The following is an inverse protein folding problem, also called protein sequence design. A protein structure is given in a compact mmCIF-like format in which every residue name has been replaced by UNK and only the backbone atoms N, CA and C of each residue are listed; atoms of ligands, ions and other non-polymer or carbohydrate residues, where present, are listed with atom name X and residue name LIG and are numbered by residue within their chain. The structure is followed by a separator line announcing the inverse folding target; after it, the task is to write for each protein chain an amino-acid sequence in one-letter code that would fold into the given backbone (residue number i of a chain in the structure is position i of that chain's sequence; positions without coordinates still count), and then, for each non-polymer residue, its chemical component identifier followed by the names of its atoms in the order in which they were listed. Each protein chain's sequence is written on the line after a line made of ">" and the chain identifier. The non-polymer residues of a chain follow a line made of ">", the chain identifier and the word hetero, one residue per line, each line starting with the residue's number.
data_IF_688133441613
#
_entry.id   IF_688133441613
#
_cell.length_a   1.000
_cell.length_b   1.000
_cell.length_c   1.000
_cell.angle_alpha   90.00
_cell.angle_beta   90.00
_cell.angle_gamma   90.00
#
_symmetry.space_group_name_H-M   'P 1'
#
loop_
_entity.id
_entity.type
_entity.pdbx_description
1 polymer ?
#
# COMPACT_ATOMS: atom_id res chain seq x y z
N UNK A 1 5.53 11.21 23.76
CA UNK A 1 5.44 11.14 22.32
C UNK A 1 4.03 10.13 22.18
N UNK A 2 3.09 10.37 21.31
CA UNK A 2 1.79 9.96 21.09
C UNK A 2 2.80 8.18 20.65
N UNK A 3 1.55 7.37 20.77
CA UNK A 3 2.17 5.89 20.52
C UNK A 3 1.80 5.30 19.72
N UNK A 4 2.53 5.20 18.24
CA UNK A 4 2.43 5.09 16.75
C UNK A 4 1.67 3.44 17.20
N UNK A 5 0.61 3.41 16.67
CA UNK A 5 -0.08 1.98 16.64
C UNK A 5 -0.97 2.11 15.39
N UNK A 6 -1.12 0.80 14.75
CA UNK A 6 -2.17 0.76 13.52
C UNK A 6 -3.39 0.42 14.20
N UNK A 7 -4.35 1.21 13.26
CA UNK A 7 -5.70 1.01 13.68
C UNK A 7 -6.61 0.34 12.53
N UNK A 8 -7.27 -0.67 13.07
CA UNK A 8 -8.16 -1.34 12.15
C UNK A 8 -9.43 -0.45 11.54
N UNK A 9 -9.04 -1.04 10.66
CA UNK A 9 -10.69 -0.52 9.58
C UNK A 9 -11.75 -1.42 9.93
N UNK A 10 -12.28 -0.73 10.80
CA UNK A 10 -13.76 -1.03 11.22
C UNK A 10 -15.08 -1.03 10.65
N UNK A 11 -16.12 -1.23 11.38
CA UNK A 11 -17.50 -1.32 10.53
C UNK A 11 -17.82 0.44 9.94
N UNK A 12 -17.45 1.43 10.81
CA UNK A 12 -17.24 3.08 10.81
C UNK A 12 -16.42 3.31 9.61
N UNK A 13 -15.27 2.62 9.53
CA UNK A 13 -14.46 3.06 8.86
C UNK A 13 -14.51 2.74 7.24
N UNK A 14 -15.11 1.20 7.17
CA UNK A 14 -15.73 0.40 5.97
C UNK A 14 -16.00 1.23 4.76
N UNK A 15 -16.98 1.95 5.61
CA UNK A 15 -18.33 2.83 4.46
C UNK A 15 -17.45 3.71 3.94
N UNK A 16 -16.48 4.23 3.85
CA UNK A 16 -14.96 5.15 3.19
C UNK A 16 -14.64 4.43 2.30
N UNK A 17 -14.13 3.20 2.22
CA UNK A 17 -13.60 2.11 1.56
C UNK A 17 -14.47 0.96 0.98
N UNK A 18 -15.32 1.22 0.18
CA UNK A 18 -16.42 0.29 -0.35
C UNK A 18 -16.10 -0.89 -0.98
N UNK A 19 -14.80 -0.95 -1.35
CA UNK A 19 -14.44 -2.65 -1.87
C UNK A 19 -13.75 -3.20 -0.38
N UNK A 20 -14.03 -2.77 0.11
CA UNK A 20 -13.89 -3.69 1.55
C UNK A 20 -14.76 -4.53 2.33
N UNK A 21 -14.92 -5.75 2.70
CA UNK A 21 -15.97 -6.40 3.63
C UNK A 21 -15.91 -6.69 4.81
N UNK A 22 -16.50 -7.17 5.00
CA UNK A 22 -16.76 -7.36 6.54
C UNK A 22 -15.67 -8.29 7.36
N UNK A 23 -15.28 -8.99 6.23
CA UNK A 23 -14.33 -10.48 6.56
C UNK A 23 -12.85 -10.05 6.14
N UNK A 24 -12.77 -8.88 5.26
CA UNK A 24 -10.88 -8.10 5.42
C UNK A 24 -11.16 -7.32 6.86
N UNK A 25 -9.56 -7.79 7.06
CA UNK A 25 -8.90 -7.26 8.30
C UNK A 25 -7.85 -6.65 7.49
N UNK A 26 -7.85 -5.10 7.72
CA UNK A 26 -7.32 -3.79 7.50
C UNK A 26 -6.86 -3.03 8.28
N UNK A 27 -5.59 -2.66 8.33
CA UNK A 27 -4.69 -1.66 9.37
C UNK A 27 -4.33 -0.38 8.78
N UNK A 28 -4.34 0.61 9.17
CA UNK A 28 -3.43 1.50 8.45
C UNK A 28 -2.77 2.72 9.93
N UNK A 29 -1.57 3.18 9.25
CA UNK A 29 -1.08 4.42 10.73
C UNK A 29 -1.85 6.06 10.89
N UNK A 30 -1.45 6.47 9.58
CA UNK A 30 -1.87 7.61 9.26
C UNK A 30 -2.81 7.78 8.59
N UNK A 31 -3.80 9.90 8.45
CA UNK A 31 -4.75 10.22 7.61
C UNK A 31 -4.02 10.94 6.93
N UNK A 32 -4.12 10.49 5.62
CA UNK A 32 -3.77 11.31 4.02
C UNK A 32 -5.30 11.89 3.81
N UNK A 33 -5.13 13.27 3.57
CA UNK A 33 -5.99 14.22 3.77
C UNK A 33 -5.85 14.20 1.97
N UNK A 34 -7.39 14.15 1.25
CA UNK A 34 -7.25 13.98 -0.05
C UNK A 34 -7.56 15.52 -0.50
N UNK A 35 -7.12 15.79 -2.11
CA UNK A 35 -7.18 16.90 -2.67
C UNK A 35 -6.33 17.93 -2.06
N UNK A 36 -5.46 17.27 -1.04
CA UNK A 36 -4.54 18.61 -0.68
C UNK A 36 -3.04 18.63 -0.83
N UNK A 37 -2.35 19.73 -0.82
CA UNK A 37 -1.53 19.30 -1.40
C UNK A 37 0.22 18.99 -0.54
N UNK A 38 0.85 18.51 -1.07
CA UNK A 38 2.16 18.35 0.18
C UNK A 38 2.38 19.12 1.54
N UNK A 39 2.50 20.21 1.33
CA UNK A 39 2.60 20.98 2.36
C UNK A 39 1.21 20.98 3.41
N UNK A 40 0.60 20.27 3.12
CA UNK A 40 -1.14 20.42 4.23
C UNK A 40 -0.87 19.57 5.75
N UNK A 41 -0.25 18.44 5.58
CA UNK A 41 0.06 18.05 6.72
C UNK A 41 1.72 17.02 6.70
N UNK A 42 2.16 16.67 7.98
CA UNK A 42 2.88 15.80 7.72
C UNK A 42 2.78 14.56 6.70
N UNK A 43 1.61 13.67 7.07
CA UNK A 43 1.61 12.86 6.44
C UNK A 43 0.98 13.18 5.13
N UNK A 44 0.30 13.94 4.37
CA UNK A 44 0.47 14.32 2.77
C UNK A 44 1.97 14.55 2.58
N UNK A 45 3.05 15.18 3.10
CA UNK A 45 4.34 15.15 3.21
C UNK A 45 5.12 13.97 2.51
N UNK A 46 4.94 12.84 3.61
CA UNK A 46 5.58 11.58 3.61
C UNK A 46 4.95 10.73 2.34
N UNK A 47 3.66 10.81 2.02
CA UNK A 47 2.95 10.28 0.77
C UNK A 47 3.39 10.94 -0.41
N UNK A 48 3.58 12.51 -0.54
CA UNK A 48 4.09 12.57 -1.48
C UNK A 48 5.84 12.50 -1.69
N UNK A 49 6.19 12.09 -0.59
CA UNK A 49 8.10 12.29 -0.56
C UNK A 49 7.96 10.79 -1.72
N UNK A 50 7.73 9.71 -0.75
CA UNK A 50 7.09 8.55 -0.98
C UNK A 50 6.80 8.12 -2.86
N UNK A 51 6.05 9.02 -3.22
CA UNK A 51 5.25 9.46 -4.38
C UNK A 51 6.25 9.75 -5.74
N UNK A 52 7.18 10.38 -5.23
CA UNK A 52 8.64 10.94 -6.55
C UNK A 52 8.75 9.91 -7.30
N UNK A 53 8.53 10.41 -8.51
CA UNK A 53 8.71 9.40 -9.51
C UNK A 53 10.61 8.96 -9.83
N UNK A 54 10.78 8.14 -10.10
CA UNK A 54 12.05 7.22 -10.23
C UNK A 54 12.80 8.06 -11.22
N UNK A 55 12.34 9.13 -12.18
CA UNK A 55 13.04 9.93 -12.86
C UNK A 55 13.88 10.98 -12.26
N UNK A 56 13.63 11.29 -11.14
CA UNK A 56 14.16 12.17 -10.55
C UNK A 56 15.70 11.94 -9.40
N UNK A 57 15.68 10.58 -9.78
CA UNK A 57 17.22 9.87 -9.16
C UNK A 57 18.12 10.93 -9.86
N UNK A 58 19.29 11.24 -8.78
CA UNK A 58 19.70 12.47 -8.62
C UNK A 58 20.17 13.55 -8.53
N UNK A 59 18.59 13.75 -8.68
CA UNK A 59 18.36 15.76 -7.87
C UNK A 59 18.04 15.37 -6.43
N UNK A 60 18.01 16.63 -5.98
CA UNK A 60 18.05 16.82 -4.67
C UNK A 60 16.60 15.81 -4.07
N UNK A 61 15.53 16.25 -4.74
CA UNK A 61 14.54 15.40 -4.53
C UNK A 61 14.37 14.00 -3.92
N UNK A 62 15.39 13.41 -4.79
CA UNK A 62 15.78 11.77 -4.43
C UNK A 62 15.65 11.47 -2.91
N UNK A 63 16.57 12.34 -2.24
CA UNK A 63 17.09 12.40 -0.63
C UNK A 63 15.45 12.31 -0.16
N UNK A 64 14.19 12.80 -0.31
CA UNK A 64 13.42 12.68 0.54
C UNK A 64 12.53 11.40 0.55
N UNK A 65 12.41 11.41 -1.32
CA UNK A 65 11.83 9.38 -1.08
C UNK A 65 12.56 8.69 0.01
N UNK A 66 13.86 8.65 -0.45
CA UNK A 66 14.69 7.61 0.07
C UNK A 66 14.86 7.68 1.69
N UNK A 67 15.01 8.94 2.52
CA UNK A 67 14.36 9.20 3.41
C UNK A 67 13.06 9.25 4.06
N UNK A 68 12.01 9.27 3.54
CA UNK A 68 10.58 8.88 3.95
C UNK A 68 9.91 7.12 3.90
N UNK A 69 10.56 6.77 2.47
CA UNK A 69 10.72 5.27 2.46
C UNK A 69 11.59 4.61 3.65
N UNK A 70 12.31 4.92 4.64
CA UNK A 70 12.61 4.04 5.67
C UNK A 70 12.01 4.79 6.67
N UNK A 71 11.61 5.78 6.63
CA UNK A 71 9.94 6.16 7.72
C UNK A 71 9.25 5.55 7.91
N UNK A 72 8.61 5.20 6.63
CA UNK A 72 6.99 4.50 6.72
C UNK A 72 7.65 3.01 7.26
N UNK A 73 9.01 2.16 6.83
CA UNK A 73 9.18 1.04 7.11
C UNK A 73 9.37 1.12 8.73
N UNK A 74 9.98 2.38 9.45
CA UNK A 74 10.56 2.31 10.85
C UNK A 74 9.04 2.19 11.65
N UNK A 75 8.34 3.04 10.67
CA UNK A 75 6.42 3.42 11.47
C UNK A 75 6.13 2.10 11.58
N UNK A 76 6.25 0.95 10.32
CA UNK A 76 5.36 -0.15 10.45
C UNK A 76 6.00 -0.95 11.69
N UNK A 77 6.99 -1.15 11.49
CA UNK A 77 7.86 -1.76 12.50
C UNK A 77 7.60 -1.75 13.80
N UNK A 78 7.94 -0.35 14.34
CA UNK A 78 7.18 -0.10 15.50
C UNK A 78 5.81 -0.27 15.93
N UNK A 79 4.89 -0.41 14.95
CA UNK A 79 3.49 -0.30 15.27
C UNK A 79 2.58 -2.32 15.19
N UNK A 80 3.70 -2.67 14.67
CA UNK A 80 3.55 -3.93 14.83
C UNK A 80 3.72 -4.72 15.78
N UNK A 81 2.76 -5.43 16.00
CA UNK A 81 3.08 -6.41 17.27
C UNK A 81 3.91 -7.18 17.31
N UNK A 82 4.79 -7.41 18.66
CA UNK A 82 6.53 -8.27 18.74
C UNK A 82 5.83 -9.80 18.58
N UNK A 83 7.01 -10.19 17.89
CA UNK A 83 6.83 -11.78 16.80
C UNK A 83 5.88 -12.03 15.90
N UNK A 84 5.20 -10.66 15.17
CA UNK A 84 4.13 -11.14 14.04
C UNK A 84 5.22 -11.17 12.82
N UNK A 85 6.10 -10.51 12.68
CA UNK A 85 6.71 -10.17 11.70
C UNK A 85 7.50 -11.67 11.47
N UNK A 86 7.84 -12.27 12.02
CA UNK A 86 8.50 -14.02 11.78
C UNK A 86 7.20 -15.22 11.33
N UNK A 87 5.88 -14.38 11.53
CA UNK A 87 4.64 -15.02 11.12
C UNK A 87 3.92 -15.01 9.62
N UNK A 88 4.63 -13.39 9.45
CA UNK A 88 3.77 -12.66 8.05
C UNK A 88 4.64 -13.11 6.69
N UNK A 89 3.99 -13.37 5.47
CA UNK A 89 4.77 -12.66 4.26
C UNK A 89 4.60 -11.62 3.59
N UNK A 90 5.18 -10.70 3.73
CA UNK A 90 4.99 -9.20 3.56
C UNK A 90 5.21 -9.08 2.00
N UNK A 91 3.81 -9.05 1.50
CA UNK A 91 3.51 -8.67 -0.40
C UNK A 91 2.89 -7.38 -0.69
N UNK A 92 4.23 -6.91 -1.22
CA UNK A 92 3.83 -5.10 -1.63
C UNK A 92 2.99 -5.19 -2.65
N UNK A 93 2.13 -4.18 -2.83
CA UNK A 93 0.98 -4.03 -4.07
C UNK A 93 2.04 -3.52 -5.22
N UNK A 94 2.21 -4.62 -6.31
CA UNK A 94 3.21 -4.23 -7.14
C UNK A 94 2.53 -2.94 -8.35
N UNK A 95 3.62 -1.85 -8.83
CA UNK A 95 3.77 -0.95 -9.25
C UNK A 95 3.17 -0.85 -10.52
N UNK A 96 2.50 0.48 -10.64
CA UNK A 96 1.63 0.76 -11.82
C UNK A 96 1.99 0.55 -13.43
N UNK A 97 3.07 0.53 -13.13
CA UNK A 97 4.25 0.73 -14.69
C UNK A 97 5.32 -0.82 -14.59
N UNK A 98 5.49 -1.55 -15.25
CA UNK A 98 6.08 -2.85 -16.16
C UNK A 98 7.38 -2.63 -15.34
N UNK A 99 8.07 -3.76 -15.30
CA UNK A 99 9.33 -4.05 -14.45
C UNK A 99 10.55 -3.06 -15.21
N UNK A 100 10.55 -3.33 -16.76
CA UNK A 100 11.22 -2.93 -17.91
C UNK A 100 10.86 -1.07 -18.27
N UNK A 101 9.90 -0.37 -17.38
CA UNK A 101 9.59 0.51 -18.22
C UNK A 101 10.56 1.51 -17.13
N UNK A 102 11.07 3.10 -17.41
CA UNK A 102 11.54 3.70 -16.72
C UNK A 102 11.98 4.67 -15.45
N UNK A 103 9.94 4.48 -15.35
CA UNK A 103 9.05 4.98 -14.10
C UNK A 103 8.56 3.86 -13.46
N UNK A 104 8.84 2.65 -13.72
CA UNK A 104 9.03 0.94 -12.62
C UNK A 104 9.25 1.79 -11.25
N UNK A 105 8.73 1.74 -10.11
CA UNK A 105 8.73 2.26 -9.13
C UNK A 105 8.26 1.11 -7.78
N UNK A 106 9.60 0.45 -7.27
CA UNK A 106 9.45 -0.38 -6.05
C UNK A 106 9.78 -0.12 -4.61
N UNK A 107 9.05 1.19 -4.91
CA UNK A 107 8.57 1.93 -3.53
C UNK A 107 8.29 0.85 -2.56
N UNK A 108 7.25 -0.11 -2.57
CA UNK A 108 6.35 -0.69 -1.75
C UNK A 108 7.66 -1.73 -1.29
N UNK A 109 8.19 -2.52 -2.01
CA UNK A 109 9.38 -3.06 -1.94
C UNK A 109 10.01 -2.77 -0.99
N UNK A 110 10.62 -1.83 -1.26
CA UNK A 110 11.84 -1.15 -0.43
C UNK A 110 11.29 -0.69 1.33
N UNK A 111 9.71 -0.14 0.86
CA UNK A 111 9.37 -0.21 2.47
C UNK A 111 9.33 -2.08 3.37
N UNK A 112 8.89 -3.00 2.67
CA UNK A 112 9.27 -3.90 3.13
C UNK A 112 10.26 -4.20 3.58
N UNK A 113 11.21 -4.17 2.79
CA UNK A 113 12.70 -4.60 2.84
C UNK A 113 13.52 -3.64 4.44
N UNK A 114 12.57 -3.06 4.50
CA UNK A 114 12.35 -2.03 5.50
C UNK A 114 12.31 -2.00 7.32
N UNK A 115 11.24 -3.50 6.91
CA UNK A 115 10.97 -3.64 8.19
C UNK A 115 11.57 -4.48 9.11
N UNK A 116 12.51 -5.38 8.68
CA UNK A 116 13.00 -6.24 9.47
C UNK A 116 13.87 -6.93 9.35
N UNK A 117 14.86 -7.17 9.55
CA UNK A 117 16.08 -7.61 9.06
C UNK A 117 15.59 -9.04 9.10
N UNK A 118 15.91 -9.93 7.98
CA UNK A 118 15.34 -10.97 7.46
C UNK A 118 13.48 -11.42 7.47
N UNK A 119 13.12 -10.63 6.85
CA UNK A 119 11.56 -10.89 7.55
C UNK A 119 11.10 -11.06 5.42
N UNK A 120 10.04 -12.06 6.04
CA UNK A 120 9.61 -12.46 4.39
C UNK A 120 9.54 -11.83 3.20
N UNK A 121 9.66 -11.22 2.79
CA UNK A 121 9.04 -10.27 1.76
C UNK A 121 8.90 -10.71 0.51
N UNK A 122 8.04 -10.90 0.21
CA UNK A 122 7.64 -11.34 -1.62
C UNK A 122 6.89 -10.57 -2.44
N UNK A 123 7.41 -10.18 -4.08
CA UNK A 123 6.21 -9.66 -5.23
C UNK A 123 5.73 -10.81 -5.54
N UNK A 124 4.79 -11.94 -4.66
CA UNK A 124 4.12 -13.21 -5.22
C UNK A 124 3.28 -12.45 -6.74
N UNK A 125 2.49 -11.27 -6.57
CA UNK A 125 1.94 -10.89 -7.71
C UNK A 125 2.44 -9.22 -8.23
N UNK A 126 2.44 -9.16 -9.44
CA UNK A 126 3.35 -8.86 -10.38
C UNK A 126 2.23 -8.04 -11.63
N UNK A 127 2.20 -6.97 -12.19
CA UNK A 127 1.87 -6.69 -13.36
C UNK A 127 2.12 -6.67 -14.72
N UNK A 128 1.62 -7.17 -15.51
CA UNK A 128 1.85 -8.16 -16.86
C UNK A 128 1.89 -6.84 -18.10
N UNK A 129 1.11 -5.91 -17.77
CA UNK A 129 1.05 -4.97 -18.45
C UNK A 129 1.30 -3.16 -17.90
N UNK A 130 1.66 -2.07 -18.26
CA UNK A 130 1.56 -1.13 -17.67
C UNK A 130 0.25 -0.15 -17.58
N UNK A 131 -0.32 -0.23 -16.67
CA UNK A 131 -1.51 0.36 -16.21
C UNK A 131 -1.67 1.79 -16.98
N UNK A 132 -2.69 2.64 -17.35
CA UNK A 132 -2.80 4.13 -17.82
C UNK A 132 -2.27 4.42 -16.02
N UNK A 133 -1.69 5.34 -16.52
CA UNK A 133 -1.71 6.24 -15.42
C UNK A 133 -2.48 7.12 -15.03
N UNK A 134 -3.41 7.16 -13.95
CA UNK A 134 -4.49 8.18 -13.64
C UNK A 134 -3.93 9.29 -13.47
N UNK A 135 -3.10 9.72 -14.27
CA UNK A 135 -2.96 11.12 -14.56
C UNK A 135 -3.41 11.75 -16.19
N UNK A 136 -3.66 10.75 -16.96
CA UNK A 136 -3.61 11.00 -18.05
C UNK A 136 -5.45 10.80 -18.40
N UNK A 137 -6.25 10.34 -17.86
CA UNK A 137 -7.78 10.35 -17.97
C UNK A 137 -7.99 10.00 -16.65
N UNK A 138 -9.07 11.07 -15.91
CA UNK A 138 -10.11 11.25 -15.02
C UNK A 138 -11.05 10.04 -14.55
N UNK A 139 -10.45 8.60 -15.14
CA UNK A 139 -10.98 7.18 -14.81
C UNK A 139 -10.00 6.70 -13.96
N UNK A 140 -10.59 6.50 -12.97
CA UNK A 140 -9.45 5.13 -11.58
C UNK A 140 -10.03 4.12 -12.14
N UNK A 141 -8.40 3.10 -12.19
CA UNK A 141 -8.69 1.60 -12.72
C UNK A 141 -9.67 1.09 -10.93
N UNK A 142 -10.18 -0.35 -12.20
CA UNK A 142 -11.46 -0.64 -11.10
C UNK A 142 -10.60 -2.15 -11.01
N UNK A 143 -11.29 -2.52 -10.14
CA UNK A 143 -11.37 -4.02 -9.48
C UNK A 143 -11.03 -5.13 -10.96
N UNK A 144 -11.83 -5.02 -11.72
CA UNK A 144 -12.19 -6.09 -12.73
C UNK A 144 -10.61 -5.67 -13.75
N UNK A 145 -10.42 -4.58 -14.34
CA UNK A 145 -8.86 -4.30 -14.82
C UNK A 145 -7.63 -4.46 -14.30
N UNK A 146 -7.64 -4.29 -13.11
CA UNK A 146 -6.29 -5.26 -12.01
C UNK A 146 -6.39 -6.87 -12.17
N UNK A 147 -7.66 -6.99 -11.85
CA UNK A 147 -7.48 -8.75 -11.91
C UNK A 147 -6.76 -9.13 -13.20
N UNK A 148 -7.52 -8.93 -15.10
CA UNK A 148 -7.14 -8.86 -15.93
C UNK A 148 -5.39 -9.24 -16.02
N UNK A 149 -4.84 -8.02 -15.45
CA UNK A 149 -2.97 -7.75 -15.40
C UNK A 149 -2.28 -8.16 -14.35
N UNK A 150 -3.27 -8.47 -13.43
CA UNK A 150 -2.61 -9.37 -12.06
C UNK A 150 -2.04 -10.82 -12.33
N UNK A 151 -0.98 -11.03 -12.27
CA UNK A 151 -0.65 -13.03 -12.53
C UNK A 151 0.64 -12.91 -10.95
N UNK A 152 0.48 -14.46 -10.65
CA UNK A 152 1.18 -15.05 -10.06
C UNK A 152 2.64 -15.08 -10.24
N UNK A 153 4.06 -14.42 -9.72
CA UNK A 153 4.68 -14.91 -9.77
C UNK A 153 5.40 -16.49 -9.02
N UNK A 154 5.07 -17.43 -9.71
CA UNK A 154 5.20 -19.23 -9.44
C UNK A 154 6.04 -19.21 -8.75
N UNK A 155 7.56 -18.69 -9.24
CA UNK A 155 8.74 -19.00 -8.57
C UNK A 155 8.94 -17.98 -7.22
N UNK A 156 8.38 -17.43 -7.25
CA UNK A 156 8.03 -17.05 -5.32
C UNK A 156 7.04 -17.24 -4.48
N UNK A 157 6.32 -18.45 -4.69
CA UNK A 157 5.22 -19.45 -4.56
C UNK A 157 5.21 -20.38 -3.24
N UNK A 158 7.12 -20.45 -3.23
CA UNK A 158 7.43 -21.22 -2.03
C UNK A 158 8.71 -20.75 -0.84
N UNK A 159 7.95 -21.56 0.11
CA UNK A 159 7.05 -22.04 0.36
C UNK A 159 5.84 -21.82 0.52
N UNK A 160 4.84 -21.97 0.40
CA UNK A 160 3.71 -21.61 0.76
C UNK A 160 3.06 -20.49 1.59
N UNK A 161 2.76 -19.26 1.77
CA UNK A 161 2.44 -18.37 3.05
C UNK A 161 1.36 -19.02 3.95
N UNK A 162 1.50 -19.05 5.14
CA UNK A 162 0.03 -18.89 5.88
C UNK A 162 -0.37 -17.85 6.36
N UNK A 163 0.18 -16.76 6.59
CA UNK A 163 -0.26 -15.98 6.73
C UNK A 163 0.51 -14.45 5.74
N UNK A 164 -0.64 -13.58 5.19
CA UNK A 164 -0.03 -12.81 4.26
C UNK A 164 -0.35 -11.31 4.41
N UNK A 165 0.69 -10.69 4.93
CA UNK A 165 0.43 -8.68 4.85
C UNK A 165 0.32 -8.02 3.47
N UNK A 166 -0.59 -7.78 2.85
CA UNK A 166 -0.56 -6.96 1.72
C UNK A 166 -0.27 -5.05 2.37
N UNK A 167 0.54 -5.02 1.87
CA UNK A 167 1.30 -3.77 1.47
C UNK A 167 1.59 -2.27 0.73
N UNK A 168 0.51 -1.44 1.00
CA UNK A 168 0.18 -0.48 0.52
C UNK A 168 0.47 1.09 0.69
N UNK A 169 0.47 2.15 0.37
CA UNK A 169 1.07 3.61 0.56
C UNK A 169 -0.66 3.44 1.56
N UNK A 170 -1.70 4.39 0.63
CA UNK A 170 -2.60 5.04 0.98
C UNK A 170 -4.23 4.02 0.27
N UNK A 171 -4.63 3.68 1.53
CA UNK A 171 -6.12 2.53 1.21
C UNK A 171 -7.33 4.12 1.17
N UNK A 172 -7.70 3.80 -0.36
CA UNK A 172 -8.58 4.57 -0.79
C UNK A 172 -10.03 3.97 -0.69
N UNK A 173 -10.56 3.57 -2.09
CA UNK A 173 -11.49 3.23 -2.30
C UNK A 173 -11.58 1.10 -1.78
N UNK A 174 -10.30 0.86 -1.80
CA UNK A 174 -9.99 -0.82 -1.19
C UNK A 174 -9.42 -1.14 -2.77
N UNK A 175 -9.60 -0.79 -4.07
CA UNK A 175 -10.49 -1.09 -5.34
C UNK A 175 -8.43 -2.33 -5.57
N UNK A 176 -6.90 -1.54 -4.94
CA UNK A 176 -6.10 -2.38 -5.01
C UNK A 176 -5.81 -4.06 -4.35
N UNK A 177 -6.44 -3.48 -3.00
CA UNK A 177 -6.32 -4.14 -2.08
C UNK A 177 -7.29 -5.59 -2.22
N UNK A 178 -8.94 -4.99 -2.84
CA UNK A 178 -9.40 -5.74 -3.30
C UNK A 178 -8.72 -7.53 -4.29
N UNK A 179 -8.56 -6.30 -5.53
CA UNK A 179 -7.79 -7.32 -6.83
C UNK A 179 -6.55 -8.12 -5.93
N UNK A 180 -5.73 -7.65 -5.43
CA UNK A 180 -4.64 -8.26 -4.93
C UNK A 180 -5.01 -9.37 -3.67
N UNK A 181 -6.03 -9.22 -2.65
CA UNK A 181 -6.31 -10.33 -1.95
C UNK A 181 -7.33 -11.01 -2.83
N UNK A 182 -7.46 -10.99 -3.73
CA UNK A 182 -8.99 -12.01 -4.38
C UNK A 182 -8.02 -12.91 -5.72
N UNK A 183 -6.30 -11.95 -5.97
CA UNK A 183 -5.89 -13.12 -7.00
C UNK A 183 -4.86 -13.70 -5.77
N UNK A 184 -4.72 -13.31 -4.70
CA UNK A 184 -3.44 -14.03 -3.58
C UNK A 184 -4.64 -15.71 -3.01
N UNK A 185 -6.03 -15.03 -2.66
CA UNK A 185 -6.85 -16.05 -2.57
C UNK A 185 -7.20 -17.13 -3.20
N UNK A 186 -7.57 -16.88 -4.86
CA UNK A 186 -7.32 -17.98 -5.68
C UNK A 186 -5.98 -18.88 -5.88
N UNK A 187 -4.99 -18.39 -5.19
CA UNK A 187 -3.89 -19.38 -5.09
C UNK A 187 -3.42 -19.80 -3.99
N UNK A 188 -3.58 -19.18 -2.51
CA UNK A 188 -3.29 -19.52 -1.55
C UNK A 188 -4.48 -19.43 -0.44
N UNK A 189 -5.22 -20.33 -0.70
CA UNK A 189 -6.75 -20.20 -0.24
C UNK A 189 -7.05 -20.71 1.35
N UNK A 190 -5.84 -21.44 2.06
CA UNK A 190 -5.85 -21.40 3.23
C UNK A 190 -5.18 -20.59 3.94
N UNK A 191 -4.23 -19.42 3.36
CA UNK A 191 -3.42 -18.18 3.95
C UNK A 191 -4.70 -17.46 4.23
N UNK A 192 -4.36 -17.02 5.51
CA UNK A 192 -4.74 -15.78 6.03
C UNK A 192 -3.99 -14.45 5.26
N UNK A 193 -5.55 -13.03 5.43
CA UNK A 193 -4.68 -12.36 4.43
C UNK A 193 -5.14 -10.81 5.48
N UNK A 194 -4.00 -10.05 5.53
CA UNK A 194 -3.97 -8.76 6.24
C UNK A 194 -3.99 -7.73 5.02
N UNK A 195 -4.71 -6.46 5.34
CA UNK A 195 -3.95 -5.49 4.63
C UNK A 195 -3.37 -3.97 5.58
N UNK A 196 -2.23 -3.76 5.33
CA UNK A 196 -1.46 -2.67 6.14
C UNK A 196 -1.23 -1.26 5.38
N UNK A 197 -1.71 -0.45 5.66
CA UNK A 197 -1.70 0.63 4.60
C UNK A 197 -0.34 1.60 5.34
N UNK A 198 0.08 2.35 4.80
CA UNK A 198 0.69 3.56 5.52
C UNK A 198 -0.43 4.44 6.04
N UNK A 199 -1.38 4.98 5.26
CA UNK A 199 -2.61 5.99 5.37
C UNK A 199 -3.29 5.39 4.64
N UNK A 200 -4.52 5.71 5.80
CA UNK A 200 -6.09 5.82 4.89
C UNK A 200 -6.43 7.39 4.26
N UNK A 201 -7.54 7.19 3.29
CA UNK A 201 -7.49 8.67 2.67
C UNK A 201 -8.88 8.78 3.80
N UNK A 202 -8.64 10.29 4.07
CA UNK A 202 -9.54 11.13 4.61
C UNK A 202 -9.96 12.31 3.49
N UNK A 203 -10.92 13.17 4.04
CA UNK A 203 -11.13 14.53 3.54
C UNK A 203 -11.63 15.11 4.23
N UNK A 204 -11.11 16.60 3.25
CA UNK A 204 -10.98 17.88 4.71
C UNK A 204 -12.33 17.62 5.37
N UNK A 205 -12.27 18.36 6.62
CA UNK A 205 -14.07 18.69 7.26
C UNK A 205 -14.50 19.71 6.45
N UNK A 206 -15.72 19.56 6.14
CA UNK A 206 -16.30 20.77 5.30
C UNK A 206 -16.37 21.82 6.53
N UNK A 207 -15.55 22.49 6.17
CA UNK A 207 -15.88 23.79 6.88
C UNK A 207 -16.39 24.91 6.37
N UNK A 208 -17.66 24.62 7.41
CA UNK A 208 -19.45 25.75 7.02
C UNK A 208 -20.27 25.03 6.08
N UNK A 209 -21.73 24.23 6.58
CA UNK A 209 -22.21 24.05 5.81
C UNK A 209 -23.13 25.43 6.32
N UNK A 210 -24.04 26.51 5.29
CA UNK A 210 -24.15 27.71 5.28
C UNK A 210 -24.79 27.71 6.64
N UNK A 211 -24.51 28.96 7.34
CA UNK A 211 -25.61 29.29 8.17
C UNK A 211 -27.15 29.74 8.46
#
# INVERSE_FOLDING_TARGET
>A
MADLRLTKIDESLRALHYHLTEDDSCYFLYDYTSRQGFSYSATNQLISNIKKSPLTKGTPQWRYKMRDIRRCSADLARALPEGVVEQLTFVPIPPSKAREHAEYDDRMRQVCDGIAAGADVRELVYQMASTRASHENDERVTVEELLEVYAIDEALCDPAPSAIAIIDDVITAGTHFRAMADTLRAKFPEAQIIGLFIARRVYPDDEDGPV
#
